data_IF_053894456237
#
_entry.id   IF_053894456237
#
_cell.length_a   1.000
_cell.length_b   1.000
_cell.length_c   1.000
_cell.angle_alpha   90.00
_cell.angle_beta   90.00
_cell.angle_gamma   90.00
#
_symmetry.space_group_name_H-M   'P 1'
#
loop_
_entity.id
_entity.type
_entity.pdbx_description
1 polymer ?
#
# COMPACT_ATOMS: atom_id res chain seq x y z
N UNK A 1 10.08 -48.65 43.38
CA UNK A 1 9.79 -48.38 42.24
C UNK A 1 10.12 -47.02 41.99
N UNK A 2 10.88 -46.62 40.77
CA UNK A 2 10.97 -45.13 40.44
C UNK A 2 10.09 -45.13 39.40
N UNK A 3 9.40 -44.22 39.11
CA UNK A 3 8.63 -43.96 37.94
C UNK A 3 9.46 -42.93 37.36
N UNK A 4 9.96 -43.39 36.16
CA UNK A 4 10.71 -41.67 35.61
C UNK A 4 9.69 -41.03 34.61
N UNK A 5 9.08 -40.42 34.79
CA UNK A 5 8.53 -38.89 34.07
C UNK A 5 9.08 -38.15 33.00
N UNK A 6 8.72 -38.91 31.65
CA UNK A 6 9.18 -38.71 30.62
C UNK A 6 8.94 -37.69 30.32
N UNK A 7 9.25 -36.36 30.23
CA UNK A 7 8.92 -35.14 29.48
C UNK A 7 8.94 -35.10 28.20
N UNK A 8 8.04 -35.19 26.95
CA UNK A 8 8.08 -35.22 25.69
C UNK A 8 7.93 -33.64 25.52
N UNK A 9 8.97 -33.22 25.19
CA UNK A 9 9.40 -31.77 24.04
C UNK A 9 8.95 -31.55 23.17
N UNK A 10 8.02 -31.36 22.59
CA UNK A 10 7.19 -31.19 21.43
C UNK A 10 7.80 -30.26 20.49
N UNK A 11 9.07 -30.40 20.11
CA UNK A 11 9.57 -29.23 19.16
C UNK A 11 8.45 -28.07 18.74
N UNK A 12 8.88 -26.94 18.63
CA UNK A 12 8.09 -25.70 18.65
C UNK A 12 8.17 -25.53 16.82
N UNK A 13 7.40 -26.03 16.03
CA UNK A 13 7.53 -26.01 14.78
C UNK A 13 6.86 -24.37 14.37
N UNK A 14 8.04 -23.34 14.37
CA UNK A 14 8.30 -22.31 14.30
C UNK A 14 7.62 -22.10 12.79
N UNK A 15 6.27 -21.35 12.10
CA UNK A 15 6.43 -21.24 10.98
C UNK A 15 6.90 -20.14 10.21
N UNK A 16 7.24 -20.49 9.02
CA UNK A 16 8.08 -19.21 8.41
C UNK A 16 7.46 -17.81 8.09
N UNK A 17 8.00 -17.14 8.04
CA UNK A 17 7.52 -15.55 7.06
C UNK A 17 7.82 -16.16 6.02
N UNK A 18 6.17 -15.82 5.02
CA UNK A 18 6.14 -15.93 3.79
C UNK A 18 6.10 -14.43 2.85
N UNK A 19 6.82 -14.62 1.91
CA UNK A 19 7.18 -13.93 1.35
C UNK A 19 6.34 -13.82 -0.03
N UNK A 20 5.53 -12.37 -0.36
CA UNK A 20 4.88 -12.43 -1.67
C UNK A 20 5.09 -11.43 -2.35
N UNK A 21 5.25 -10.98 -3.60
CA UNK A 21 5.74 -10.06 -4.40
C UNK A 21 4.44 -9.39 -5.25
N UNK A 22 4.09 -8.20 -4.93
CA UNK A 22 3.51 -7.80 -5.73
C UNK A 22 2.79 -8.05 -7.28
N UNK A 23 1.51 -8.12 -7.48
CA UNK A 23 1.12 -7.96 -8.94
C UNK A 23 0.99 -6.96 -9.54
N UNK A 24 1.76 -6.66 -10.57
CA UNK A 24 1.23 -5.14 -11.04
C UNK A 24 0.57 -5.15 -11.86
N UNK A 25 -0.07 -6.37 -12.08
CA UNK A 25 -0.97 -5.90 -13.34
C UNK A 25 -2.54 -6.13 -12.59
N UNK A 26 -2.46 -6.28 -11.45
CA UNK A 26 -3.80 -6.31 -10.28
C UNK A 26 -3.73 -5.10 -8.94
N UNK A 27 -2.59 -4.36 -9.15
CA UNK A 27 -2.17 -3.76 -7.71
C UNK A 27 -1.99 -1.97 -8.37
N UNK A 28 -2.86 -1.45 -8.45
CA UNK A 28 -3.18 -0.37 -8.72
C UNK A 28 -3.96 0.59 -7.54
N UNK A 29 -2.53 1.33 -6.46
CA UNK A 29 -3.27 2.61 -5.83
C UNK A 29 -3.77 3.53 -6.34
N UNK A 30 -5.27 3.27 -6.23
CA UNK A 30 -5.75 4.76 -6.43
C UNK A 30 -6.23 5.74 -5.11
N UNK A 31 -6.50 7.06 -5.45
CA UNK A 31 -6.97 8.32 -4.60
C UNK A 31 -8.39 9.05 -5.34
N UNK A 32 -8.46 9.89 -4.18
CA UNK A 32 -9.89 10.96 -4.57
C UNK A 32 -9.00 12.04 -3.86
N UNK A 33 -9.37 13.20 -5.04
CA UNK A 33 -8.60 14.64 -4.74
C UNK A 33 -9.56 15.24 -4.95
N UNK A 34 -9.94 17.09 -4.26
CA UNK A 34 -10.59 18.01 -4.44
C UNK A 34 -11.10 18.54 -5.63
N UNK A 35 -11.37 19.04 -6.60
CA UNK A 35 -11.45 19.82 -7.48
C UNK A 35 -12.12 20.81 -7.16
N UNK A 36 -12.02 22.15 -7.36
CA UNK A 36 -12.49 23.95 -7.11
C UNK A 36 -13.04 23.59 -5.76
N UNK A 37 -12.60 23.34 -4.17
CA UNK A 37 -13.37 23.54 -3.17
C UNK A 37 -14.42 22.67 -2.95
N UNK A 38 -14.67 21.78 -3.69
CA UNK A 38 -15.83 20.83 -3.19
C UNK A 38 -16.45 20.61 -4.52
N UNK A 39 -16.26 21.12 -6.00
CA UNK A 39 -17.39 21.21 -6.75
C UNK A 39 -17.68 20.13 -7.32
N UNK A 40 -16.36 18.88 -7.18
CA UNK A 40 -16.11 17.60 -7.68
C UNK A 40 -15.18 16.84 -6.99
N UNK A 41 -15.13 15.38 -7.11
CA UNK A 41 -13.52 14.72 -7.16
C UNK A 41 -13.12 14.17 -8.00
N UNK A 42 -11.83 13.95 -7.90
CA UNK A 42 -10.65 13.81 -9.51
C UNK A 42 -10.32 12.67 -8.93
N UNK A 43 -10.56 11.74 -9.20
CA UNK A 43 -10.01 10.25 -9.43
C UNK A 43 -8.82 9.59 -10.11
N UNK A 44 -7.16 9.72 -9.49
CA UNK A 44 -6.45 9.20 -9.69
C UNK A 44 -5.48 7.69 -9.12
N UNK A 45 -4.89 6.91 -10.48
CA UNK A 45 -3.97 5.90 -9.85
C UNK A 45 -2.78 5.51 -10.24
N UNK A 46 -2.53 5.34 -9.84
CA UNK A 46 -1.12 4.78 -10.42
C UNK A 46 -0.62 3.46 -10.69
N UNK A 47 -0.09 3.04 -12.60
CA UNK A 47 -0.80 1.89 -13.03
C UNK A 47 0.67 1.17 -12.84
N UNK A 48 1.71 1.35 -12.52
CA UNK A 48 3.30 0.53 -12.24
C UNK A 48 3.70 0.61 -10.78
N UNK A 49 3.52 -0.32 -10.07
CA UNK A 49 3.77 -0.61 -9.13
C UNK A 49 4.44 -1.89 -8.51
N UNK A 50 5.69 -2.11 -7.91
CA UNK A 50 6.37 -2.89 -7.36
C UNK A 50 6.65 -3.19 -6.03
N UNK A 51 7.25 -4.73 -5.64
CA UNK A 51 7.39 -4.61 -4.49
C UNK A 51 7.27 -5.71 -3.52
N UNK A 52 7.75 -6.12 -2.13
CA UNK A 52 7.25 -7.14 -1.88
C UNK A 52 6.35 -7.16 -0.29
N UNK A 53 5.58 -8.15 0.29
CA UNK A 53 4.98 -8.09 1.40
C UNK A 53 5.35 -9.67 1.81
N UNK A 54 5.97 -9.56 3.21
CA UNK A 54 6.38 -10.46 4.13
C UNK A 54 5.32 -10.75 5.27
N UNK A 55 4.55 -11.58 5.11
CA UNK A 55 3.79 -12.34 6.33
C UNK A 55 4.19 -13.02 7.15
N UNK A 56 3.85 -13.34 8.58
CA UNK A 56 3.87 -14.24 9.44
C UNK A 56 2.54 -14.30 10.06
N UNK A 57 2.35 -15.39 9.86
CA UNK A 57 0.71 -15.34 10.20
C UNK A 57 0.08 -15.99 11.29
N UNK A 58 1.09 -16.54 11.67
CA UNK A 58 1.44 -17.06 13.27
C UNK A 58 2.02 -16.43 14.11
N UNK A 59 2.90 -15.62 13.83
CA UNK A 59 3.49 -14.85 14.78
C UNK A 59 2.75 -13.59 14.77
N UNK A 60 1.86 -13.06 13.63
CA UNK A 60 1.33 -12.00 13.53
C UNK A 60 2.03 -10.76 13.34
N UNK A 61 3.18 -11.04 12.94
CA UNK A 61 4.18 -10.32 11.88
C UNK A 61 3.68 -9.81 10.68
N UNK A 62 4.68 -9.00 9.90
CA UNK A 62 4.71 -8.52 8.62
C UNK A 62 5.15 -6.83 8.32
N UNK A 63 5.56 -7.08 7.31
CA UNK A 63 6.50 -5.79 6.45
C UNK A 63 5.37 -5.65 5.35
N UNK A 64 5.85 -4.29 4.72
CA UNK A 64 5.25 -4.14 3.01
C UNK A 64 6.23 -3.16 2.62
N UNK A 65 6.92 -3.47 1.55
CA UNK A 65 7.79 -2.50 0.74
C UNK A 65 7.23 -2.40 -0.50
N UNK A 66 6.86 -1.28 -1.24
CA UNK A 66 6.29 -0.85 -2.29
C UNK A 66 6.86 0.27 -2.95
N UNK A 67 7.05 0.32 -4.13
CA UNK A 67 7.40 1.32 -5.13
C UNK A 67 6.77 1.70 -5.90
N UNK A 68 6.28 3.10 -6.30
CA UNK A 68 5.06 3.10 -7.49
C UNK A 68 6.21 4.07 -8.30
N UNK A 69 5.58 4.18 -9.68
CA UNK A 69 6.17 5.18 -10.84
C UNK A 69 5.83 5.67 -11.08
N UNK A 70 6.09 7.31 -10.84
CA UNK A 70 5.25 8.48 -10.76
C UNK A 70 4.84 9.05 -11.93
N UNK A 71 5.45 8.20 -13.30
CA UNK A 71 5.61 8.38 -14.61
C UNK A 71 4.04 7.70 -15.11
N UNK A 72 3.85 6.43 -14.40
CA UNK A 72 2.26 5.93 -14.82
C UNK A 72 1.13 6.56 -13.77
N UNK A 73 0.90 7.71 -13.54
CA UNK A 73 0.02 8.37 -13.05
C UNK A 73 -0.99 7.93 -13.93
N UNK A 74 -2.19 8.40 -13.36
CA UNK A 74 -3.12 8.02 -14.31
C UNK A 74 -4.78 8.81 -13.97
N UNK A 75 -4.92 9.89 -14.50
CA UNK A 75 -6.83 10.36 -14.07
C UNK A 75 -7.76 10.15 -15.32
N UNK A 76 -7.28 9.03 -15.96
CA UNK A 76 -8.49 9.06 -17.76
C UNK A 76 -8.31 10.52 -18.49
N UNK A 77 -7.18 11.05 -17.84
CA UNK A 77 -7.80 12.59 -19.04
C UNK A 77 -6.56 12.84 -19.17
N UNK A 78 -5.71 13.14 -20.67
CA UNK A 78 -4.65 13.18 -20.77
C UNK A 78 -3.80 14.76 -20.40
N UNK A 79 -4.50 15.48 -20.28
CA UNK A 79 -4.08 16.98 -19.86
C UNK A 79 -4.24 17.09 -18.64
N UNK A 80 -5.03 16.20 -18.00
CA UNK A 80 -4.45 16.18 -16.04
C UNK A 80 -2.86 15.45 -15.62
N UNK A 81 -3.15 14.18 -16.85
CA UNK A 81 -2.12 13.23 -16.62
C UNK A 81 -0.81 14.36 -17.31
N UNK A 82 -0.78 15.27 -17.87
CA UNK A 82 0.24 15.93 -18.32
C UNK A 82 0.87 17.02 -17.31
N UNK A 83 -0.55 17.03 -16.39
CA UNK A 83 -0.21 18.57 -15.57
C UNK A 83 -0.07 17.99 -14.67
N UNK A 84 0.07 16.57 -14.25
CA UNK A 84 0.10 15.73 -12.66
C UNK A 84 1.40 15.92 -12.38
N UNK A 85 2.49 15.33 -14.07
CA UNK A 85 3.46 15.40 -13.82
C UNK A 85 4.65 16.39 -13.93
N UNK A 86 4.07 17.72 -14.11
CA UNK A 86 4.80 18.94 -14.22
C UNK A 86 5.29 19.25 -12.49
N UNK A 87 6.18 19.93 -12.52
CA UNK A 87 7.17 20.95 -11.47
C UNK A 87 6.08 21.37 -10.65
N UNK A 88 5.11 22.21 -11.00
CA UNK A 88 4.15 22.15 -9.58
C UNK A 88 3.12 21.46 -9.26
N UNK A 89 3.06 20.21 -9.56
CA UNK A 89 2.52 19.30 -8.99
C UNK A 89 3.26 17.98 -8.66
N UNK A 90 3.69 16.94 -9.03
CA UNK A 90 4.31 15.74 -8.86
C UNK A 90 5.62 15.65 -9.15
N UNK A 91 6.55 16.75 -10.12
CA UNK A 91 7.63 17.14 -10.42
C UNK A 91 8.33 15.53 -10.81
N UNK A 92 7.56 14.75 -11.41
CA UNK A 92 8.39 13.32 -11.73
C UNK A 92 9.81 13.35 -12.30
N UNK A 93 10.37 14.37 -12.91
CA UNK A 93 11.56 14.89 -13.23
C UNK A 93 12.40 14.73 -11.94
N UNK A 94 11.89 15.53 -11.15
CA UNK A 94 13.01 15.14 -9.63
C UNK A 94 12.55 14.07 -8.69
N UNK A 95 11.19 13.84 -9.23
CA UNK A 95 10.78 12.74 -8.25
C UNK A 95 10.19 11.59 -8.96
N UNK A 96 10.54 10.93 -9.54
CA UNK A 96 10.40 9.35 -10.44
C UNK A 96 9.89 8.63 -9.89
N UNK A 97 9.52 8.19 -8.35
CA UNK A 97 9.09 7.51 -8.02
C UNK A 97 8.31 8.36 -6.15
N UNK A 98 7.70 7.08 -5.75
CA UNK A 98 7.04 7.43 -4.53
C UNK A 98 7.45 6.08 -3.66
N UNK A 99 7.47 5.67 -2.49
CA UNK A 99 7.42 4.58 -1.64
C UNK A 99 7.00 4.45 -0.37
N UNK A 100 6.46 3.26 -0.23
CA UNK A 100 5.72 2.96 1.06
C UNK A 100 6.34 1.70 1.54
N UNK A 101 6.73 1.95 2.91
CA UNK A 101 7.64 0.87 3.84
C UNK A 101 6.21 0.94 5.41
N UNK A 102 6.40 0.09 5.79
CA UNK A 102 5.50 -0.51 7.19
C UNK A 102 5.09 -1.96 7.30
N UNK A 103 4.41 -1.93 8.78
CA UNK A 103 4.45 -2.89 9.50
C UNK A 103 2.93 -3.26 9.84
N UNK A 104 2.89 -4.67 8.95
CA UNK A 104 1.46 -5.03 9.20
C UNK A 104 1.11 -5.18 10.70
N UNK A 105 -0.13 -4.79 11.33
CA UNK A 105 -0.30 -4.80 12.85
C UNK A 105 -1.64 -5.04 12.80
N UNK A 106 -2.10 -5.65 14.28
CA UNK A 106 -3.48 -5.59 14.88
C UNK A 106 -3.92 -6.50 14.14
N UNK A 107 -3.73 -7.80 14.35
CA UNK A 107 -4.24 -9.03 13.94
C UNK A 107 -5.40 -9.66 14.19
N UNK A 108 -6.32 -9.91 13.25
CA UNK A 108 -7.42 -10.59 14.27
C UNK A 108 -7.60 -11.68 13.56
N UNK A 109 -7.86 -13.25 14.15
CA UNK A 109 -8.18 -14.21 13.39
C UNK A 109 -6.82 -15.05 12.06
N UNK A 110 -5.62 -14.19 12.77
CA UNK A 110 -4.22 -14.45 11.69
C UNK A 110 -4.37 -13.64 10.61
N UNK A 111 -5.39 -11.96 10.42
CA UNK A 111 -5.46 -11.23 9.38
C UNK A 111 -5.21 -10.02 9.72
N UNK A 112 -3.76 -9.57 9.39
CA UNK A 112 -3.95 -8.10 9.60
C UNK A 112 -4.83 -7.03 9.42
N UNK A 113 -5.75 -5.56 10.29
CA UNK A 113 -6.31 -5.08 9.79
C UNK A 113 -5.58 -3.62 9.87
N UNK A 114 -4.40 -3.36 9.95
CA UNK A 114 -3.39 -1.95 9.55
C UNK A 114 -2.41 -2.82 8.98
N UNK A 115 -2.13 -1.50 8.32
CA UNK A 115 -0.34 -1.17 8.22
C UNK A 115 0.09 0.22 8.85
N UNK A 116 0.97 0.09 9.68
CA UNK A 116 1.84 1.39 10.16
C UNK A 116 2.51 1.54 9.27
N UNK A 117 2.97 2.91 8.93
CA UNK A 117 4.00 2.82 7.87
C UNK A 117 4.26 4.16 7.35
N UNK A 118 5.22 4.79 6.43
CA UNK A 118 5.64 5.90 5.89
C UNK A 118 5.61 5.68 4.73
N UNK A 119 5.09 7.01 3.92
CA UNK A 119 4.81 7.36 2.81
C UNK A 119 6.05 8.25 2.27
N UNK A 120 6.83 7.94 1.54
CA UNK A 120 7.73 8.83 1.09
C UNK A 120 6.91 9.46 -0.64
N UNK A 121 6.89 10.57 -0.87
CA UNK A 121 5.90 11.20 -2.10
C UNK A 121 6.64 12.80 -1.99
N UNK A 122 7.30 13.16 -3.62
CA UNK A 122 7.30 14.54 -3.90
C UNK A 122 8.99 14.67 -3.14
N UNK A 123 9.88 13.49 -3.07
CA UNK A 123 10.47 13.37 -1.72
C UNK A 123 11.09 13.70 -0.14
N UNK A 124 9.43 13.77 0.17
CA UNK A 124 9.31 14.14 1.54
C UNK A 124 8.50 12.81 2.26
N UNK A 125 9.17 12.19 3.43
CA UNK A 125 8.70 11.09 3.92
C UNK A 125 7.95 11.46 5.43
N UNK A 126 6.29 10.75 5.13
CA UNK A 126 5.65 11.07 6.49
C UNK A 126 4.83 9.63 6.76
N UNK A 127 4.35 9.59 8.15
CA UNK A 127 3.96 8.70 8.58
C UNK A 127 2.66 8.98 8.18
N UNK A 128 1.84 7.37 7.37
CA UNK A 128 0.78 7.29 6.91
C UNK A 128 0.17 5.94 7.01
N UNK A 129 -0.73 5.79 8.21
CA UNK A 129 -1.28 4.65 8.57
C UNK A 129 -2.23 4.56 7.79
N UNK A 130 -2.69 3.12 6.47
CA UNK A 130 -3.66 2.67 5.94
C UNK A 130 -4.46 1.49 6.81
N UNK A 131 -5.56 1.32 6.51
CA UNK A 131 -6.72 0.51 7.48
C UNK A 131 -6.88 -0.70 6.40
N UNK A 132 -6.88 -1.49 6.29
CA UNK A 132 -7.18 -2.83 5.90
C UNK A 132 -8.71 -3.40 6.25
N UNK A 133 -9.58 -2.73 4.68
CA UNK A 133 -10.84 -3.32 4.82
C UNK A 133 -11.14 -4.69 4.20
N UNK A 134 -10.67 -5.03 3.76
CA UNK A 134 -10.76 -6.29 3.25
C UNK A 134 -9.00 -7.51 3.28
N UNK A 135 -8.82 -8.02 3.56
CA UNK A 135 -7.61 -9.36 3.19
C UNK A 135 -8.23 -10.73 2.81
N UNK A 136 -7.96 -11.14 1.67
CA UNK A 136 -8.47 -12.69 1.42
C UNK A 136 -7.42 -13.55 0.71
N UNK A 137 -6.37 -14.78 1.03
CA UNK A 137 -5.59 -15.41 0.55
C UNK A 137 -6.32 -16.44 -0.03
N UNK A 138 -5.83 -17.07 -1.48
CA UNK A 138 -6.81 -18.35 -2.15
C UNK A 138 -5.46 -18.97 -3.40
N UNK A 139 -5.59 -20.16 -3.57
CA UNK A 139 -4.77 -20.64 -4.62
C UNK A 139 -5.46 -19.86 -5.91
N UNK A 140 -4.08 -19.13 -6.64
CA UNK A 140 -4.27 -18.94 -8.14
C UNK A 140 -4.58 -19.92 -8.94
N UNK A 141 -5.78 -20.05 -9.62
CA UNK A 141 -6.25 -21.06 -10.93
C UNK A 141 -5.08 -21.53 -11.44
N UNK A 142 -4.50 -20.39 -12.46
CA UNK A 142 -3.22 -20.83 -13.28
C UNK A 142 -1.91 -21.02 -12.73
N UNK A 143 -1.71 -19.93 -12.64
CA UNK A 143 -0.44 -19.47 -11.30
C UNK A 143 0.09 -20.87 -10.41
N UNK A 144 -0.59 -21.66 -9.69
CA UNK A 144 -0.83 -22.67 -9.00
C UNK A 144 -0.29 -22.18 -7.30
N UNK A 145 -0.37 -20.84 -7.41
CA UNK A 145 0.63 -20.29 -6.66
C UNK A 145 -0.70 -19.82 -5.39
N UNK A 146 -0.77 -19.65 -4.28
CA UNK A 146 -1.13 -18.80 -3.49
C UNK A 146 -0.96 -17.48 -3.75
N UNK A 147 -2.29 -16.67 -3.77
CA UNK A 147 -2.49 -15.08 -3.58
C UNK A 147 -3.03 -14.55 -3.24
N UNK A 148 -2.93 -13.14 -2.15
CA UNK A 148 -3.24 -12.74 -1.43
C UNK A 148 -3.38 -11.15 -1.67
N UNK A 149 -5.08 -11.00 -1.64
CA UNK A 149 -5.31 -9.60 -1.73
C UNK A 149 -5.88 -9.00 -0.50
N UNK A 150 -5.62 -7.56 -0.73
CA UNK A 150 -5.92 -6.80 0.43
C UNK A 150 -7.11 -5.24 -0.05
N UNK A 151 -8.15 -4.79 0.47
CA UNK A 151 -8.43 -2.94 0.22
C UNK A 151 -8.33 -2.47 1.41
N UNK A 152 -7.22 -1.66 1.43
CA UNK A 152 -6.66 -0.35 1.89
C UNK A 152 -7.31 0.79 1.96
N UNK A 153 -7.34 1.68 3.02
CA UNK A 153 -7.88 2.79 2.88
C UNK A 153 -6.90 4.04 3.77
N UNK A 154 -6.89 4.85 3.66
CA UNK A 154 -6.21 6.00 3.96
C UNK A 154 -6.25 7.42 3.80
N UNK A 155 -6.07 8.58 4.50
CA UNK A 155 -5.89 10.17 4.07
C UNK A 155 -4.46 10.35 3.98
N UNK A 156 -4.24 11.61 3.61
CA UNK A 156 -2.77 12.07 3.67
C UNK A 156 -3.47 13.71 3.17
N UNK A 157 -2.41 14.60 3.53
CA UNK A 157 -2.37 16.10 3.19
C UNK A 157 -1.64 16.09 2.09
N UNK A 158 -1.97 16.37 0.73
CA UNK A 158 -1.21 16.64 -0.28
C UNK A 158 0.35 17.69 0.08
N UNK A 159 -0.21 18.75 0.47
CA UNK A 159 0.44 19.98 0.95
C UNK A 159 1.91 19.40 1.72
N UNK A 160 1.50 18.57 3.03
CA UNK A 160 2.57 18.23 3.68
C UNK A 160 3.43 17.48 3.02
N UNK A 161 3.56 17.56 1.95
CA UNK A 161 4.40 16.48 0.89
C UNK A 161 4.96 17.86 -0.40
N UNK A 162 4.82 18.62 0.33
CA UNK A 162 5.04 19.89 -0.68
C UNK A 162 3.92 20.39 -1.84
N UNK A 163 3.13 19.83 -2.91
CA UNK A 163 2.28 19.37 -3.15
C UNK A 163 0.82 20.50 -3.15
N UNK A 164 1.33 21.72 -3.43
CA UNK A 164 0.73 22.88 -2.90
C UNK A 164 -0.53 23.64 -4.20
N UNK A 165 -0.67 23.18 -5.11
CA UNK A 165 -1.31 23.34 -6.78
C UNK A 165 -2.53 23.54 -6.08
N UNK A 166 -3.10 24.73 -6.61
CA UNK A 166 -4.07 25.12 -6.16
C UNK A 166 -5.38 25.22 -4.96
N UNK A 167 -4.60 25.47 -3.92
CA UNK A 167 -4.55 25.88 -2.37
C UNK A 167 -4.99 27.39 -2.93
N UNK A 168 -4.42 28.04 -3.68
CA UNK A 168 -4.48 29.69 -3.40
C UNK A 168 -5.98 29.78 -4.12
N UNK A 169 -6.52 28.90 -4.94
CA UNK A 169 -7.75 28.68 -5.85
C UNK A 169 -8.86 27.81 -4.86
N UNK A 170 -8.53 27.74 -3.87
CA UNK A 170 -9.67 27.06 -2.84
C UNK A 170 -10.01 25.61 -3.04
N UNK A 171 -9.14 24.80 -3.48
CA UNK A 171 -9.12 23.08 -3.81
C UNK A 171 -8.62 22.88 -2.13
N UNK A 172 -9.11 21.68 -1.56
CA UNK A 172 -8.55 21.18 -0.27
C UNK A 172 -7.67 20.41 -0.80
N UNK A 173 -6.80 20.44 0.47
CA UNK A 173 -5.47 19.39 0.51
C UNK A 173 -5.44 18.21 0.98
N UNK A 174 -6.87 17.60 1.40
CA UNK A 174 -6.91 16.00 1.83
C UNK A 174 -7.56 15.24 0.82
N UNK A 175 -6.20 13.87 0.40
CA UNK A 175 -6.60 13.25 -0.55
C UNK A 175 -7.24 11.93 0.25
N UNK A 176 -8.07 11.36 -0.09
CA UNK A 176 -8.26 9.77 0.50
C UNK A 176 -7.56 8.87 -0.63
N UNK A 177 -7.02 8.39 0.31
CA UNK A 177 -6.36 6.78 -0.62
C UNK A 177 -7.37 5.94 -0.76
N UNK A 178 -7.65 4.95 -2.18
CA UNK A 178 -8.16 3.84 -2.01
C UNK A 178 -7.36 2.55 -2.70
N UNK A 179 -6.84 1.68 -2.22
CA UNK A 179 -6.12 0.87 -2.54
C UNK A 179 -6.58 -0.74 -2.55
N UNK A 180 -6.65 -1.27 -3.97
CA UNK A 180 -6.61 -3.17 -4.10
C UNK A 180 -5.17 -2.80 -4.30
N UNK A 181 -4.48 -4.30 -3.77
CA UNK A 181 -3.58 -4.54 -3.71
C UNK A 181 -3.84 -6.52 -4.36
N UNK A 182 -2.79 -6.65 -4.97
CA UNK A 182 -2.89 -8.45 -4.65
C UNK A 182 -1.11 -8.86 -5.02
N UNK A 183 -1.00 -9.80 -4.79
CA UNK A 183 0.33 -9.84 -4.10
C UNK A 183 0.51 -11.84 -4.41
N UNK A 184 1.71 -12.51 -4.97
CA UNK A 184 1.72 -13.65 -5.40
C UNK A 184 2.64 -14.31 -4.51
N UNK A 185 2.37 -15.32 -3.85
CA UNK A 185 3.63 -16.35 -3.00
C UNK A 185 4.67 -16.58 -4.49
N UNK A 186 6.00 -15.63 -2.93
CA UNK A 186 7.41 -16.25 -4.01
C UNK A 186 8.08 -17.76 -3.81
#
# INVERSE_FOLDING_TARGET
MMVALLVLFTPFSFGKPVTYVIDPSHTFPAFEADHMGGLSLWRGKINSTSGEIILDKKNKTGSVNVVMEMLSIDFGHDEMNKRAKSDDMFDIEEFPQASYEGKLINFQDGVPTKVEGELTLHGITKNVDLEIKAFKCRLHPFKLREVCGADLRGNIMRDDFGIKYGKMLGFKMGVALRIGVEAIKK
#
